data_IF_475533703697
#
_entry.id   IF_475533703697
#
_cell.length_a   1.000
_cell.length_b   1.000
_cell.length_c   1.000
_cell.angle_alpha   90.00
_cell.angle_beta   90.00
_cell.angle_gamma   90.00
#
_symmetry.space_group_name_H-M   'P 1'
#
loop_
_entity.id
_entity.type
_entity.pdbx_description
1 polymer ?
#
# COMPACT_ATOMS: atom_id res chain seq x y z
N UNK A 1 -0.30 7.51 -2.23
CA UNK A 1 -1.93 6.79 -1.66
C UNK A 1 -2.24 8.34 -0.58
N UNK A 2 -1.72 8.96 -0.11
CA UNK A 2 -2.32 9.78 0.82
C UNK A 2 -1.31 10.62 0.96
N UNK A 3 -1.20 12.17 1.68
CA UNK A 3 -0.53 13.13 1.31
C UNK A 3 0.20 12.92 3.60
N UNK A 4 0.00 11.61 3.94
CA UNK A 4 0.94 11.87 5.58
C UNK A 4 2.24 12.04 4.84
N UNK A 5 3.26 12.35 5.90
CA UNK A 5 4.56 12.94 5.49
C UNK A 5 5.65 11.63 5.38
N UNK A 6 5.02 10.38 5.61
CA UNK A 6 5.65 9.13 5.61
C UNK A 6 5.40 8.45 4.63
N UNK A 7 4.31 8.58 3.36
CA UNK A 7 3.79 8.47 2.07
C UNK A 7 4.23 9.56 1.09
N UNK A 8 3.99 10.79 1.53
CA UNK A 8 3.76 12.21 0.27
C UNK A 8 5.46 12.52 1.36
N UNK A 9 6.91 12.25 1.09
CA UNK A 9 8.06 12.68 1.44
C UNK A 9 8.06 14.16 0.41
N UNK A 10 8.45 15.14 1.10
CA UNK A 10 9.15 16.75 0.01
C UNK A 10 10.63 16.39 -0.41
N UNK A 11 11.45 15.60 0.17
CA UNK A 11 13.17 15.61 -0.33
C UNK A 11 12.43 14.34 -1.01
N UNK A 12 12.24 13.52 -0.91
CA UNK A 12 12.13 12.56 -1.69
C UNK A 12 11.57 13.13 -3.28
N UNK A 13 9.93 13.60 -3.33
CA UNK A 13 9.65 14.38 -4.53
C UNK A 13 10.38 15.73 -5.24
N UNK A 14 11.79 16.07 -4.34
CA UNK A 14 12.63 16.77 -5.10
C UNK A 14 13.49 16.24 -5.93
N UNK A 15 13.87 15.23 -5.02
CA UNK A 15 14.69 14.26 -5.78
C UNK A 15 14.64 13.39 -7.40
N UNK A 16 12.92 13.35 -7.69
CA UNK A 16 12.25 12.60 -7.96
C UNK A 16 11.73 13.44 -9.46
N UNK A 17 11.06 14.66 -9.50
CA UNK A 17 10.61 15.42 -10.05
C UNK A 17 11.03 15.00 -11.56
N UNK A 18 12.28 15.58 -11.59
CA UNK A 18 13.00 15.59 -12.94
C UNK A 18 13.13 14.42 -13.55
N UNK A 19 13.00 12.88 -13.10
CA UNK A 19 13.29 11.92 -13.12
C UNK A 19 12.12 10.82 -13.40
N UNK A 20 10.98 11.30 -13.33
CA UNK A 20 8.92 10.63 -13.33
C UNK A 20 8.85 11.41 -14.52
N UNK A 21 8.41 10.79 -15.39
CA UNK A 21 7.05 11.43 -16.50
C UNK A 21 6.04 11.64 -15.84
N UNK A 22 5.23 10.78 -14.92
CA UNK A 22 4.08 11.15 -14.66
C UNK A 22 4.06 10.40 -12.87
N UNK A 23 3.58 11.50 -12.36
CA UNK A 23 2.92 11.41 -10.96
C UNK A 23 1.54 10.85 -10.88
N UNK A 24 0.92 9.86 -10.24
CA UNK A 24 -0.34 9.49 -10.33
C UNK A 24 -0.62 9.39 -9.15
N UNK A 25 -1.56 10.20 -8.69
CA UNK A 25 -2.10 10.51 -7.42
C UNK A 25 -3.77 10.88 -7.03
N UNK A 26 -4.35 10.28 -5.69
CA UNK A 26 -5.55 10.89 -5.49
C UNK A 26 -5.38 12.67 -5.31
N UNK A 27 -7.29 12.75 -5.97
CA UNK A 27 -7.25 14.23 -5.63
C UNK A 27 -7.26 15.04 -5.03
N UNK A 28 -5.98 16.26 -5.32
CA UNK A 28 -5.81 17.23 -4.16
C UNK A 28 -4.75 17.24 -3.90
N UNK A 29 -3.70 15.83 -3.95
CA UNK A 29 -2.31 15.98 -3.89
C UNK A 29 -1.52 16.28 -4.35
N UNK A 30 -1.99 17.13 -6.07
CA UNK A 30 -1.68 17.50 -6.96
C UNK A 30 -1.39 19.42 -6.27
N UNK A 31 -1.83 19.40 -5.38
CA UNK A 31 -1.14 21.09 -5.13
C UNK A 31 -0.01 20.94 -3.98
N UNK A 32 0.12 19.73 -4.08
CA UNK A 32 1.21 19.35 -3.06
C UNK A 32 2.68 19.57 -3.79
N UNK A 33 2.62 18.50 -4.94
CA UNK A 33 3.31 18.68 -5.97
C UNK A 33 3.53 19.52 -7.34
N UNK A 34 2.92 20.57 -7.52
CA UNK A 34 3.05 21.62 -7.70
C UNK A 34 3.69 22.78 -7.21
N UNK A 35 3.45 22.73 -5.67
CA UNK A 35 3.93 23.87 -4.69
C UNK A 35 5.26 23.29 -4.55
N UNK A 36 5.35 22.27 -4.88
CA UNK A 36 6.80 21.96 -4.59
C UNK A 36 8.04 21.33 -5.94
N UNK A 37 7.55 22.25 -6.77
CA UNK A 37 7.88 22.43 -8.34
C UNK A 37 7.88 20.97 -9.36
N UNK A 38 7.04 20.44 -9.15
CA UNK A 38 6.31 19.24 -10.40
C UNK A 38 5.95 20.05 -11.19
N UNK A 39 6.09 19.78 -12.59
CA UNK A 39 5.20 20.43 -13.73
C UNK A 39 3.81 19.64 -13.77
N UNK A 40 2.78 20.88 -13.59
CA UNK A 40 1.56 20.40 -14.15
C UNK A 40 1.31 19.31 -15.22
N UNK A 41 1.61 19.27 -16.15
CA UNK A 41 1.77 18.13 -17.32
C UNK A 41 2.76 16.60 -16.76
N UNK A 42 2.88 16.68 -15.54
CA UNK A 42 3.43 15.14 -14.57
C UNK A 42 2.40 14.81 -13.88
N UNK A 43 1.70 15.91 -13.81
CA UNK A 43 0.14 15.40 -12.40
C UNK A 43 -0.55 14.81 -13.14
N UNK A 44 -1.27 13.54 -12.78
CA UNK A 44 -2.48 12.80 -13.05
C UNK A 44 -3.38 12.61 -11.54
N UNK A 45 -4.16 13.31 -11.40
CA UNK A 45 -5.17 13.09 -10.34
C UNK A 45 -6.32 12.22 -10.09
N UNK A 46 -6.41 11.18 -9.73
CA UNK A 46 -7.95 10.87 -10.01
C UNK A 46 -8.27 10.35 -8.39
N UNK A 47 -9.65 10.28 -9.25
CA UNK A 47 -10.65 9.95 -7.92
C UNK A 47 -10.88 8.71 -7.68
N UNK A 48 -11.65 7.83 -6.58
CA UNK A 48 -12.44 6.17 -6.32
C UNK A 48 -12.84 6.01 -7.24
N UNK A 49 -12.45 4.65 -8.21
CA UNK A 49 -13.01 3.85 -8.99
C UNK A 49 -12.67 4.70 -10.49
N UNK A 50 -11.49 5.90 -10.64
CA UNK A 50 -11.34 6.10 -12.03
C UNK A 50 -9.71 5.51 -12.34
N UNK A 51 -9.27 5.06 -13.56
CA UNK A 51 -8.50 4.92 -13.67
C UNK A 51 -7.63 5.56 -14.52
N UNK A 52 -6.44 5.55 -15.06
CA UNK A 52 -5.29 5.82 -16.11
C UNK A 52 -4.67 5.09 -16.33
N UNK A 53 -4.00 4.90 -17.44
CA UNK A 53 -3.58 3.84 -18.74
C UNK A 53 -2.37 4.12 -19.36
N UNK A 54 -1.13 3.62 -19.52
CA UNK A 54 -0.36 3.66 -20.37
C UNK A 54 -0.59 2.84 -21.51
N UNK A 55 0.70 2.61 -22.34
CA UNK A 55 0.45 1.30 -23.48
C UNK A 55 0.37 0.01 -22.61
N UNK A 56 0.98 -0.14 -21.58
CA UNK A 56 1.53 -1.76 -21.29
C UNK A 56 0.95 -1.76 -19.76
N UNK A 57 0.34 -0.82 -18.83
CA UNK A 57 -0.17 -0.65 -17.34
C UNK A 57 -1.16 -0.45 -17.52
N UNK A 58 -2.03 0.06 -16.42
CA UNK A 58 -3.45 0.16 -16.15
C UNK A 58 -3.34 0.45 -14.78
N UNK A 59 -3.32 1.57 -13.80
CA UNK A 59 -3.74 2.03 -13.08
C UNK A 59 -5.38 2.08 -12.23
N UNK A 60 -5.73 1.55 -11.33
CA UNK A 60 -7.02 1.91 -10.64
C UNK A 60 -6.96 2.37 -9.31
N UNK A 61 -7.42 3.88 -9.21
CA UNK A 61 -7.31 4.15 -7.40
C UNK A 61 -8.71 3.79 -7.53
N UNK A 62 -8.55 3.30 -6.05
CA UNK A 62 -9.43 2.73 -5.44
C UNK A 62 -9.70 3.12 -3.84
N UNK A 63 -10.80 2.83 -3.34
CA UNK A 63 -10.81 3.41 -1.85
C UNK A 63 -10.34 2.47 -0.78
N UNK A 64 -9.89 3.40 -0.26
CA UNK A 64 -9.10 2.71 1.54
C UNK A 64 -9.80 3.58 2.67
N UNK A 65 -9.42 3.15 4.00
CA UNK A 65 -10.04 2.95 5.18
C UNK A 65 -9.26 3.84 5.76
N UNK A 66 -9.07 4.85 5.28
CA UNK A 66 -8.03 5.82 6.18
C UNK A 66 -8.41 7.47 6.05
N UNK A 67 -7.26 8.31 6.32
CA UNK A 67 -7.36 9.92 6.50
C UNK A 67 -6.61 10.30 5.45
N UNK A 68 -6.61 11.68 5.23
CA UNK A 68 -5.48 12.82 5.07
C UNK A 68 -5.49 13.87 5.38
N UNK A 69 -4.30 14.69 5.69
CA UNK A 69 -4.01 15.85 6.70
C UNK A 69 -2.20 15.86 6.83
N UNK A 70 -1.75 17.35 6.82
CA UNK A 70 -0.71 17.45 7.27
C UNK A 70 -0.44 17.92 7.79
N UNK A 71 -1.52 18.45 8.62
CA UNK A 71 -1.52 19.83 10.41
C UNK A 71 -2.68 19.54 11.03
N UNK A 72 -3.28 20.62 11.63
CA UNK A 72 -4.26 20.43 12.23
C UNK A 72 -5.60 20.82 11.81
N UNK A 73 -5.22 21.91 10.99
CA UNK A 73 -6.46 22.65 10.10
C UNK A 73 -6.68 21.66 8.59
N UNK A 74 -6.21 20.66 8.02
CA UNK A 74 -6.34 20.43 6.97
C UNK A 74 -6.54 19.02 6.89
N UNK A 75 -7.12 18.40 7.69
CA UNK A 75 -7.62 16.80 8.16
C UNK A 75 -8.71 16.62 6.52
N UNK A 76 -8.72 15.45 6.03
CA UNK A 76 -9.70 14.90 4.63
C UNK A 76 -9.48 16.61 3.57
N UNK A 77 -8.59 17.27 3.72
CA UNK A 77 -8.78 17.83 2.46
C UNK A 77 -7.90 17.58 1.57
N UNK A 78 -7.65 16.18 1.58
CA UNK A 78 -7.16 15.49 -0.12
C UNK A 78 -7.81 14.18 0.27
N UNK A 79 -7.74 13.33 -0.96
CA UNK A 79 -8.51 11.99 -1.23
C UNK A 79 -7.23 10.95 -0.73
N UNK A 80 -7.30 9.95 0.09
CA UNK A 80 -6.69 8.56 0.21
C UNK A 80 -7.08 7.52 -0.99
N UNK A 81 -5.98 6.60 -1.09
CA UNK A 81 -6.48 5.39 -2.02
C UNK A 81 -5.46 4.27 -1.31
N UNK A 82 -6.22 3.34 -1.77
CA UNK A 82 -5.40 1.87 -2.77
C UNK A 82 -4.95 2.03 -4.01
N UNK A 83 -4.72 0.52 -4.85
CA UNK A 83 -4.30 1.08 -6.15
C UNK A 83 -4.42 -0.70 -6.51
N UNK A 84 -5.04 -0.76 -7.67
CA UNK A 84 -4.52 -1.93 -8.33
C UNK A 84 -3.91 -1.83 -9.45
N UNK A 85 -3.02 -2.40 -10.09
CA UNK A 85 -2.08 -2.02 -11.16
C UNK A 85 -2.22 -3.40 -12.02
N UNK A 86 -2.37 -2.83 -13.25
CA UNK A 86 -2.60 -4.39 -14.11
C UNK A 86 -1.46 -4.07 -15.25
N UNK A 87 -0.35 -5.19 -15.17
CA UNK A 87 0.60 -4.94 -15.91
C UNK A 87 1.30 -6.44 -16.32
N UNK A 88 0.03 -6.85 -17.65
CA UNK A 88 0.22 -7.93 -18.24
C UNK A 88 1.59 -8.61 -18.24
N UNK A 89 2.15 -10.28 -17.54
CA UNK A 89 0.57 -10.80 -16.97
C UNK A 89 0.24 -10.93 -15.48
N UNK A 90 1.03 -9.74 -14.56
CA UNK A 90 0.64 -9.15 -13.31
C UNK A 90 0.02 -8.17 -13.24
N UNK A 91 -1.06 -8.66 -12.03
CA UNK A 91 -1.76 -7.89 -11.59
C UNK A 91 -1.48 -7.28 -9.80
N UNK A 92 -1.10 -6.33 -9.04
CA UNK A 92 -0.98 -6.12 -8.10
C UNK A 92 -1.95 -4.93 -7.45
N UNK A 93 -2.08 -5.89 -6.12
CA UNK A 93 -3.13 -4.10 -5.32
C UNK A 93 -1.89 -4.00 -4.50
N UNK A 94 -2.07 -2.73 -3.99
CA UNK A 94 -1.45 -2.02 -3.18
C UNK A 94 -2.54 -1.63 -2.03
N UNK A 95 -2.35 -1.52 -0.91
CA UNK A 95 -3.49 -0.94 0.33
C UNK A 95 -2.91 0.66 0.37
N UNK A 96 -1.80 1.33 0.12
CA UNK A 96 -1.65 2.23 1.05
C UNK A 96 -1.81 2.09 2.55
N UNK A 97 -2.24 2.63 3.37
CA UNK A 97 -2.89 3.07 4.45
C UNK A 97 -4.34 2.19 4.79
N UNK A 98 -4.42 1.38 5.43
CA UNK A 98 -5.98 1.22 5.50
C UNK A 98 -6.36 0.16 6.80
N UNK A 99 -7.37 0.61 7.23
CA UNK A 99 -8.39 -0.36 7.89
C UNK A 99 -8.48 -0.86 7.39
N UNK A 100 -9.20 -2.39 8.15
CA UNK A 100 -10.48 -3.64 6.91
C UNK A 100 -11.66 -3.53 7.52
N UNK A 101 -12.19 -3.38 6.05
CA UNK A 101 -13.57 -3.45 5.89
C UNK A 101 -14.12 -3.83 4.40
N UNK A 102 -15.30 -3.71 4.37
CA UNK A 102 -16.58 -4.54 2.92
C UNK A 102 -15.61 -4.17 1.65
N UNK A 103 -14.89 -2.47 1.25
CA UNK A 103 -13.84 -2.11 0.19
C UNK A 103 -13.32 -3.35 -0.26
N UNK A 104 -12.38 -3.96 0.32
CA UNK A 104 -11.28 -4.51 0.10
C UNK A 104 -12.04 -6.43 -0.57
N UNK A 105 -13.15 -6.80 0.28
CA UNK A 105 -13.79 -7.70 -0.38
C UNK A 105 -14.43 -7.20 -1.89
N UNK A 106 -15.22 -6.03 -1.84
CA UNK A 106 -15.67 -5.44 -3.55
C UNK A 106 -14.48 -4.88 -4.32
N UNK A 107 -13.38 -4.97 -3.98
CA UNK A 107 -12.03 -4.50 -4.60
C UNK A 107 -11.60 -5.84 -5.58
N UNK A 108 -11.46 -7.03 -4.91
CA UNK A 108 -11.29 -8.46 -4.67
C UNK A 108 -12.17 -8.77 -6.06
N UNK A 109 -13.29 -9.23 -5.65
CA UNK A 109 -14.71 -9.59 -6.44
C UNK A 109 -14.46 -8.66 -8.02
N UNK A 110 -14.22 -6.94 -8.18
CA UNK A 110 -14.10 -6.50 -9.20
C UNK A 110 -12.70 -6.56 -9.92
N UNK A 111 -11.46 -6.49 -9.11
CA UNK A 111 -10.24 -6.46 -10.09
C UNK A 111 -9.50 -7.46 -9.15
N UNK A 112 -9.70 -8.56 -8.71
CA UNK A 112 -9.26 -10.03 -8.37
C UNK A 112 -8.87 -10.65 -9.61
N UNK A 113 -8.28 -11.81 -9.42
CA UNK A 113 -7.72 -12.66 -8.27
C UNK A 113 -6.26 -11.07 -8.49
N UNK A 114 -5.94 -11.19 -7.37
CA UNK A 114 -4.36 -10.58 -7.46
C UNK A 114 -3.45 -11.30 -7.46
N UNK A 115 -1.77 -11.47 -8.23
CA UNK A 115 -0.91 -12.21 -8.25
C UNK A 115 -0.47 -11.47 -6.60
N UNK A 116 0.38 -10.23 -6.50
CA UNK A 116 0.89 -9.95 -5.31
C UNK A 116 0.13 -8.63 -4.54
N UNK A 117 -0.44 -8.85 -3.41
CA UNK A 117 -1.13 -7.41 -2.32
C UNK A 117 -0.17 -7.09 -1.82
N UNK A 118 0.31 -5.88 -1.42
CA UNK A 118 0.92 -5.59 -0.53
C UNK A 118 0.25 -4.56 0.49
N UNK A 119 -0.10 -5.05 1.66
CA UNK A 119 -1.08 -5.12 2.15
C UNK A 119 -0.07 -4.01 3.56
N UNK A 120 -0.80 -3.49 4.07
CA UNK A 120 -0.31 -2.46 5.28
C UNK A 120 -1.32 -3.85 6.74
N UNK A 121 0.07 -3.70 7.29
CA UNK A 121 -0.48 -4.69 8.89
C UNK A 121 1.09 -3.85 9.73
N UNK A 122 1.22 -2.71 9.83
CA UNK A 122 1.79 -1.98 10.91
C UNK A 122 1.32 -1.12 11.51
N UNK A 123 1.77 -0.73 12.74
CA UNK A 123 1.19 0.58 13.24
C UNK A 123 -0.31 0.69 13.65
N UNK A 124 -0.88 -0.59 13.70
CA UNK A 124 -1.88 -0.29 14.25
C UNK A 124 -2.24 -0.90 16.00
N UNK A 125 -3.47 -0.55 16.66
CA UNK A 125 -3.76 -0.18 17.59
C UNK A 125 -5.19 -0.37 17.69
N UNK A 126 -5.97 -1.18 19.14
CA UNK A 126 -7.07 -0.33 18.94
C UNK A 126 -7.86 1.00 19.20
N UNK A 127 -7.08 1.83 19.37
CA UNK A 127 -7.31 2.89 19.45
C UNK A 127 -7.76 3.89 18.05
N UNK A 128 -7.33 3.12 16.98
CA UNK A 128 -7.62 3.41 15.62
C UNK A 128 -6.98 2.48 15.13
N UNK A 129 -8.01 1.01 15.60
CA UNK A 129 -7.89 0.18 14.82
C UNK A 129 -9.16 0.24 12.67
N UNK A 130 -9.43 1.53 12.59
CA UNK A 130 -9.78 2.09 11.77
C UNK A 130 -9.10 2.50 10.06
N UNK A 131 -8.02 2.88 11.17
CA UNK A 131 -7.08 3.26 10.13
C UNK A 131 -5.96 2.22 9.46
N UNK A 132 -5.89 1.23 10.66
CA UNK A 132 -4.58 0.32 10.07
C UNK A 132 -4.95 -0.90 10.47
N UNK A 133 -5.11 -1.90 9.79
CA UNK A 133 -5.09 -3.68 9.86
C UNK A 133 -4.46 -4.02 10.52
N UNK A 134 -4.90 -4.91 12.05
CA UNK A 134 -4.40 -6.00 12.74
C UNK A 134 -3.79 -7.26 11.47
N UNK A 135 -2.72 -7.32 11.93
CA UNK A 135 -1.68 -8.60 11.23
C UNK A 135 -2.98 -10.02 10.61
N UNK A 136 -4.12 -10.22 11.47
CA UNK A 136 -5.30 -10.59 10.89
C UNK A 136 -6.21 -10.69 10.13
N UNK A 137 -6.56 -9.29 10.54
CA UNK A 137 -7.12 -8.29 9.58
C UNK A 137 -6.76 -8.41 8.12
N UNK A 138 -5.23 -8.19 8.20
CA UNK A 138 -4.42 -7.93 6.95
C UNK A 138 -4.81 -9.25 6.10
N UNK A 139 -4.39 -10.66 6.48
CA UNK A 139 -4.79 -11.59 6.18
C UNK A 139 -5.99 -11.88 5.59
N UNK A 140 -6.84 -11.28 6.03
CA UNK A 140 -8.16 -11.52 5.55
C UNK A 140 -8.44 -10.99 4.78
N UNK A 141 -7.81 -9.64 4.68
CA UNK A 141 -8.03 -8.65 3.51
C UNK A 141 -7.47 -9.44 2.43
N UNK A 142 -6.61 -9.98 2.50
CA UNK A 142 -5.72 -10.82 1.51
C UNK A 142 -6.67 -11.87 0.79
N UNK A 143 -7.38 -12.76 1.94
CA UNK A 143 -8.42 -14.06 1.20
C UNK A 143 -9.25 -13.25 0.63
N UNK A 144 -9.92 -11.41 0.97
CA UNK A 144 -11.09 -10.91 0.61
C UNK A 144 -10.92 -10.42 -1.22
N UNK A 145 -9.71 -10.17 -1.10
CA UNK A 145 -8.47 -9.80 -2.48
C UNK A 145 -8.96 -11.21 -3.47
N UNK A 146 -8.73 -12.00 -3.01
CA UNK A 146 -8.32 -13.28 -3.76
C UNK A 146 -6.85 -13.20 -4.49
N UNK A 147 -5.79 -13.02 -3.23
CA UNK A 147 -4.56 -12.81 -3.49
C UNK A 147 -3.57 -14.17 -3.39
N UNK A 148 -2.78 -14.35 -4.60
CA UNK A 148 -1.99 -14.84 -4.52
C UNK A 148 -1.08 -15.20 -3.68
N UNK A 149 -0.31 -13.38 -3.43
CA UNK A 149 1.10 -14.10 -2.37
C UNK A 149 0.62 -12.47 -1.78
N UNK A 150 0.67 -12.85 -0.36
CA UNK A 150 0.51 -11.90 0.73
C UNK A 150 1.97 -11.19 0.82
N UNK A 151 1.83 -9.83 0.72
CA UNK A 151 2.73 -9.11 1.20
C UNK A 151 2.88 -7.94 2.56
N UNK A 152 3.12 -8.26 3.55
CA UNK A 152 2.74 -7.57 4.54
C UNK A 152 3.59 -6.45 4.71
N UNK A 153 3.29 -5.45 4.57
CA UNK A 153 3.73 -3.77 4.35
C UNK A 153 3.31 -2.70 5.82
N UNK A 154 3.95 -1.35 5.24
CA UNK A 154 3.84 -0.61 6.50
C UNK A 154 4.52 -0.57 7.86
N UNK A 155 5.47 -1.63 8.28
CA UNK A 155 6.27 -1.98 9.32
C UNK A 155 7.73 -1.52 9.51
N UNK A 156 8.52 -1.94 10.37
CA UNK A 156 9.89 -1.71 10.85
C UNK A 156 10.79 -0.73 10.47
N UNK A 157 9.89 0.19 10.08
CA UNK A 157 10.44 2.02 10.33
C UNK A 157 10.56 2.66 11.27
N UNK A 158 9.08 3.06 11.37
CA UNK A 158 8.23 4.32 11.85
C UNK A 158 8.00 3.42 13.36
N UNK A 159 8.27 3.93 14.67
CA UNK A 159 7.42 3.38 15.95
C UNK A 159 6.68 4.44 16.35
N UNK A 160 5.52 4.17 15.57
CA UNK A 160 3.84 5.02 16.35
C UNK A 160 3.28 4.31 17.30
N UNK A 161 2.89 2.94 17.18
CA UNK A 161 2.38 2.00 17.67
C UNK A 161 3.14 1.05 18.43
N UNK A 162 2.67 0.51 19.65
CA UNK A 162 2.99 -0.08 20.87
C UNK A 162 3.60 -1.18 20.62
N UNK A 163 3.11 -1.67 19.41
CA UNK A 163 3.84 -3.01 19.05
C UNK A 163 5.42 -3.27 18.81
N UNK A 164 6.18 -3.81 19.19
CA UNK A 164 7.46 -4.28 18.61
C UNK A 164 7.61 -4.06 16.68
N UNK A 165 8.93 -3.74 16.80
CA UNK A 165 8.80 -3.34 15.03
C UNK A 165 8.60 -4.44 13.77
N UNK A 166 9.45 -5.83 14.85
CA UNK A 166 9.10 -7.15 13.75
C UNK A 166 7.93 -7.81 14.02
N UNK A 167 6.98 -7.52 15.30
CA UNK A 167 5.64 -8.23 15.13
C UNK A 167 4.56 -8.02 14.00
N UNK A 168 4.81 -7.37 13.65
CA UNK A 168 3.68 -7.34 12.05
C UNK A 168 3.90 -8.60 11.37
N UNK A 169 5.35 -8.60 11.16
CA UNK A 169 5.95 -10.04 10.02
C UNK A 169 5.53 -11.27 10.67
N UNK A 170 5.93 -11.39 12.09
CA UNK A 170 5.43 -12.32 12.96
C UNK A 170 4.08 -12.97 13.12
N UNK A 171 3.47 -12.09 13.39
CA UNK A 171 1.94 -12.22 13.62
C UNK A 171 1.65 -12.36 12.21
N UNK A 172 1.35 -11.72 10.70
CA UNK A 172 1.24 -11.94 9.61
C UNK A 172 1.66 -13.66 8.87
N UNK A 173 2.64 -14.12 9.46
CA UNK A 173 3.52 -15.31 8.78
C UNK A 173 2.22 -15.59 9.74
N UNK A 174 1.83 -16.22 10.75
CA UNK A 174 1.43 -17.04 11.93
C UNK A 174 -0.04 -17.42 11.45
N UNK A 175 -0.74 -16.04 11.21
CA UNK A 175 -1.78 -16.07 10.21
C UNK A 175 -2.06 -16.21 9.06
N UNK A 176 -1.64 -16.27 8.13
CA UNK A 176 -1.28 -16.86 6.98
C UNK A 176 -1.06 -18.00 7.09
N UNK A 177 -0.09 -18.71 7.82
CA UNK A 177 0.24 -20.19 7.91
C UNK A 177 -0.90 -20.88 8.14
N UNK A 178 -2.03 -20.55 9.41
CA UNK A 178 -3.01 -21.24 9.48
C UNK A 178 -4.17 -21.28 8.74
N UNK A 179 -4.13 -20.20 7.69
CA UNK A 179 -5.17 -20.17 6.49
C UNK A 179 -4.56 -20.75 5.14
N UNK A 180 -3.55 -21.19 5.29
CA UNK A 180 -2.83 -21.36 3.60
C UNK A 180 -2.65 -20.84 2.70
N UNK A 181 -2.65 -19.41 3.27
CA UNK A 181 -1.80 -18.19 2.43
C UNK A 181 -1.02 -18.29 2.31
N UNK A 182 -0.10 -17.78 0.69
CA UNK A 182 1.42 -17.77 0.57
C UNK A 182 1.58 -16.50 0.66
N UNK A 183 2.85 -16.24 1.48
CA UNK A 183 3.33 -14.83 1.95
C UNK A 183 4.83 -14.72 1.55
N UNK A 184 5.12 -13.51 1.25
CA UNK A 184 6.39 -13.62 0.72
C UNK A 184 7.26 -11.94 1.59
N UNK A 185 8.11 -11.66 2.24
CA UNK A 185 8.46 -10.94 2.97
C UNK A 185 10.04 -10.80 2.75
N UNK A 186 10.34 -9.44 1.69
CA UNK A 186 11.56 -9.36 0.69
C UNK A 186 12.04 -8.50 2.14
N UNK A 187 13.82 -8.96 2.23
CA UNK A 187 14.63 -8.20 2.43
C UNK A 187 14.59 -6.48 1.81
N UNK A 188 14.91 -5.37 2.80
CA UNK A 188 14.44 -4.26 2.57
C UNK A 188 15.67 -4.12 1.36
N UNK A 189 15.17 -3.51 -0.14
CA UNK A 189 16.25 -3.17 -1.42
C UNK A 189 16.09 -5.05 -2.59
N UNK A 190 15.86 -6.02 -1.55
CA UNK A 190 15.62 -6.95 -2.49
C UNK A 190 15.22 -6.81 -3.77
N UNK A 191 14.79 -7.60 -4.79
CA UNK A 191 14.44 -7.59 -6.14
C UNK A 191 13.43 -8.76 -6.03
N UNK A 192 11.60 -8.07 -6.29
CA UNK A 192 10.60 -9.72 -6.05
C UNK A 192 10.87 -9.90 -7.52
N UNK A 193 10.69 -11.44 -7.84
CA UNK A 193 10.40 -11.91 -8.96
C UNK A 193 9.64 -12.87 -8.48
N UNK A 194 8.79 -13.15 -9.96
CA UNK A 194 7.99 -14.79 -9.56
C UNK A 194 9.19 -16.00 -9.18
N UNK A 195 9.62 -16.02 -9.54
CA UNK A 195 11.00 -17.36 -9.32
C UNK A 195 11.20 -16.81 -7.56
N UNK A 196 11.37 -16.34 -7.31
CA UNK A 196 11.22 -15.63 -5.79
C UNK A 196 10.36 -16.22 -4.74
N UNK A 197 8.54 -16.37 -5.41
CA UNK A 197 7.61 -16.84 -4.77
C UNK A 197 7.89 -18.10 -3.82
N UNK A 198 8.75 -18.71 -5.00
CA UNK A 198 8.92 -20.52 -4.86
C UNK A 198 10.17 -20.54 -3.41
N UNK A 199 10.91 -19.75 -3.24
CA UNK A 199 12.16 -19.61 -2.52
C UNK A 199 11.50 -19.85 -0.88
N UNK A 200 12.57 -20.29 0.02
CA UNK A 200 11.97 -20.16 1.49
C UNK A 200 12.15 -19.29 1.80
N UNK A 201 11.35 -18.44 2.72
CA UNK A 201 11.50 -17.45 3.10
C UNK A 201 12.17 -16.81 4.12
N UNK A 202 13.29 -16.14 4.00
CA UNK A 202 14.43 -15.71 4.63
C UNK A 202 13.72 -14.31 6.03
N UNK A 203 13.41 -15.29 7.12
CA UNK A 203 13.58 -14.18 8.07
C UNK A 203 14.46 -13.09 8.79
N UNK A 204 14.58 -12.62 7.77
CA UNK A 204 15.77 -11.69 8.12
C UNK A 204 16.27 -10.27 9.36
N UNK A 205 14.42 -10.16 9.54
CA UNK A 205 14.12 -9.27 10.24
C UNK A 205 14.51 -9.92 11.95
N UNK A 206 14.81 -11.27 12.34
CA UNK A 206 15.46 -12.32 13.39
C UNK A 206 16.76 -12.20 13.44
N UNK A 207 18.20 -11.06 12.42
CA UNK A 207 18.78 -11.39 12.95
C UNK A 207 19.48 -9.42 13.74
N UNK A 208 18.22 -8.82 13.87
CA UNK A 208 18.54 -7.54 14.99
C UNK A 208 17.63 -7.56 15.57
#
# INVERSE_FOLDING_TARGET
SHDHYDHLDYSTIKLLKDKVSKFLAPHGIGNHLKKWGVKSNQIVELNWNESFSTENIEFHCLPSRHFSGRGPLNRNSTLWSSWAIKSPPLKIYFSGDSGYGKHLKDIGDKHGPFDISLIDCGQYNNAWKHSHMFPSEAVLAAQDLNTKVFLPIHWGVFTLAMHSWDEPARESIKYAEKVGLRYYIPEIGEIISEENFNLPINHWWERY
#
